data_IF_703622072666
#
_entry.id   IF_703622072666
#
_cell.length_a   1.000
_cell.length_b   1.000
_cell.length_c   1.000
_cell.angle_alpha   90.00
_cell.angle_beta   90.00
_cell.angle_gamma   90.00
#
_symmetry.space_group_name_H-M   'P 1'
#
loop_
_entity.id
_entity.type
_entity.pdbx_description
1 polymer ?
#
# COMPACT_ATOMS: atom_id res chain seq x y z
N UNK A 1 -12.96 23.30 -5.67
CA UNK A 1 -11.93 22.90 -6.11
C UNK A 1 -11.64 21.64 -6.74
N UNK A 2 -11.38 21.52 -7.60
CA UNK A 2 -11.39 19.89 -7.77
C UNK A 2 -10.01 19.65 -7.28
N UNK A 3 -9.96 18.40 -6.97
CA UNK A 3 -8.90 17.60 -6.42
C UNK A 3 -8.05 16.94 -7.64
N UNK A 4 -7.97 17.56 -8.42
CA UNK A 4 -6.40 17.19 -9.70
C UNK A 4 -5.48 16.58 -8.44
N UNK A 5 -4.96 15.07 -8.07
CA UNK A 5 -3.96 14.91 -7.99
C UNK A 5 -2.94 15.13 -8.31
N UNK A 6 -2.22 16.22 -8.31
CA UNK A 6 -1.29 16.97 -9.45
C UNK A 6 -0.12 15.85 -8.50
N UNK A 7 1.12 15.78 -9.52
CA UNK A 7 2.34 14.96 -9.64
C UNK A 7 2.91 14.95 -8.08
N UNK A 8 3.08 16.63 -7.75
CA UNK A 8 2.79 16.99 -6.46
C UNK A 8 3.03 16.43 -4.88
N UNK A 9 1.92 15.72 -5.17
CA UNK A 9 1.28 14.72 -4.44
C UNK A 9 2.22 13.51 -4.09
N UNK A 10 2.62 12.74 -5.49
CA UNK A 10 3.39 11.61 -5.27
C UNK A 10 4.67 11.45 -4.78
N UNK A 11 5.59 13.03 -4.86
CA UNK A 11 6.74 13.48 -4.69
C UNK A 11 6.60 13.70 -2.65
N UNK A 12 5.11 14.62 -2.34
CA UNK A 12 5.12 14.78 -1.18
C UNK A 12 5.26 13.11 -0.53
N UNK A 13 4.18 12.47 -0.75
CA UNK A 13 3.87 10.92 -0.06
C UNK A 13 5.40 10.20 -0.19
N UNK A 14 6.40 10.44 -0.87
CA UNK A 14 7.63 9.62 -0.89
C UNK A 14 8.70 10.16 0.46
N UNK A 15 8.66 11.75 0.32
CA UNK A 15 9.55 12.26 1.62
C UNK A 15 8.94 12.13 2.60
N UNK A 16 7.40 11.99 2.94
CA UNK A 16 6.59 11.44 3.95
C UNK A 16 6.88 10.26 4.18
N UNK A 17 6.70 9.23 3.55
CA UNK A 17 7.07 7.89 3.67
C UNK A 17 8.79 8.33 4.50
N UNK A 18 10.23 8.54 3.37
CA UNK A 18 11.01 8.32 3.98
C UNK A 18 11.54 9.17 5.45
N UNK A 19 11.03 10.55 5.51
CA UNK A 19 10.66 10.95 7.18
C UNK A 19 10.17 10.02 7.81
N UNK A 20 9.41 9.20 7.58
CA UNK A 20 8.95 8.53 8.33
C UNK A 20 9.45 7.29 9.17
N UNK A 21 10.14 6.62 7.72
CA UNK A 21 11.29 5.81 8.12
C UNK A 21 12.29 5.69 9.38
N UNK A 22 12.65 6.80 8.83
CA UNK A 22 14.09 7.64 9.36
C UNK A 22 13.25 7.86 11.30
N UNK A 23 12.71 8.51 11.00
CA UNK A 23 12.08 9.41 12.46
C UNK A 23 10.99 8.11 13.21
N UNK A 24 10.62 7.30 12.94
CA UNK A 24 10.05 6.13 13.43
C UNK A 24 10.26 4.84 13.81
N UNK A 25 11.23 4.36 12.37
CA UNK A 25 11.90 3.11 12.58
C UNK A 25 13.06 2.89 13.08
N UNK A 26 13.75 4.77 12.93
CA UNK A 26 15.20 4.58 13.24
C UNK A 26 15.80 4.00 11.73
N UNK A 27 15.52 3.97 10.91
CA UNK A 27 16.59 3.99 9.25
C UNK A 27 17.30 5.13 9.11
N UNK A 28 18.95 4.33 8.90
CA UNK A 28 19.96 5.30 8.67
C UNK A 28 19.80 4.99 6.77
N UNK A 29 19.15 5.82 5.96
CA UNK A 29 19.55 5.33 4.50
C UNK A 29 20.43 5.69 4.13
N UNK A 30 21.04 4.93 2.94
CA UNK A 30 21.79 5.13 1.89
C UNK A 30 21.71 4.60 0.65
N UNK A 31 22.62 5.10 -0.51
CA UNK A 31 22.34 5.20 -1.64
C UNK A 31 21.89 3.58 -2.11
N UNK A 32 22.32 2.60 -1.51
CA UNK A 32 21.90 1.55 -2.03
C UNK A 32 20.93 0.80 -1.50
N UNK A 33 19.98 1.42 -0.75
CA UNK A 33 18.74 1.27 -0.16
C UNK A 33 17.95 1.35 -1.13
N UNK A 34 16.57 0.53 -1.24
CA UNK A 34 15.72 0.30 -1.93
C UNK A 34 14.28 1.10 -1.33
N UNK A 35 14.49 2.52 -1.94
CA UNK A 35 13.70 3.25 -1.27
C UNK A 35 11.86 2.62 -1.30
N UNK A 36 11.56 1.45 -1.70
CA UNK A 36 10.45 0.43 -1.11
C UNK A 36 10.88 -0.54 -0.47
N UNK A 37 11.51 -1.19 0.63
CA UNK A 37 11.90 -2.04 0.93
C UNK A 37 10.84 -3.51 1.27
N UNK A 38 11.71 -4.70 1.49
CA UNK A 38 10.65 -5.90 1.68
C UNK A 38 9.97 -5.46 2.32
N UNK A 39 8.94 -5.83 2.17
CA UNK A 39 7.73 -6.23 3.74
C UNK A 39 7.42 -7.62 3.91
N UNK A 40 7.31 -7.83 4.95
CA UNK A 40 7.44 -9.10 5.72
C UNK A 40 5.59 -9.35 6.86
N UNK A 41 5.28 -10.38 6.60
CA UNK A 41 4.41 -10.21 7.79
C UNK A 41 3.03 -9.93 6.77
N UNK A 42 3.30 -9.43 5.64
CA UNK A 42 2.01 -9.38 4.56
C UNK A 42 1.29 -10.77 4.65
N UNK A 43 0.20 -10.90 5.39
CA UNK A 43 -0.79 -11.99 5.22
C UNK A 43 -1.90 -12.40 4.74
N UNK A 44 -1.76 -12.86 3.18
CA UNK A 44 -3.12 -13.42 2.77
C UNK A 44 -4.17 -13.47 4.00
N UNK A 45 -4.09 -13.97 5.08
CA UNK A 45 -4.86 -14.25 5.61
C UNK A 45 -6.07 -12.93 5.80
N UNK A 46 -5.30 -11.99 6.06
CA UNK A 46 -6.08 -10.78 6.21
C UNK A 46 -7.02 -10.16 5.13
N UNK A 47 -6.60 -10.77 4.10
CA UNK A 47 -7.42 -10.41 2.96
C UNK A 47 -8.53 -11.45 3.01
N UNK A 48 -8.52 -12.54 3.69
CA UNK A 48 -9.62 -13.26 3.88
C UNK A 48 -10.82 -13.53 4.79
N UNK A 49 -10.01 -12.55 5.94
CA UNK A 49 -11.03 -13.12 7.48
C UNK A 49 -11.34 -11.27 7.87
N UNK A 50 -12.75 -11.36 7.94
CA UNK A 50 -14.01 -10.07 8.31
C UNK A 50 -12.97 -9.28 9.48
N UNK A 51 -12.19 -9.99 10.32
CA UNK A 51 -11.56 -9.07 11.09
C UNK A 51 -10.87 -8.38 11.53
N UNK A 52 -11.34 -7.40 12.03
CA UNK A 52 -10.66 -5.58 12.54
C UNK A 52 -9.20 -5.70 12.77
N UNK A 53 -9.17 -6.65 13.55
CA UNK A 53 -7.75 -6.81 13.92
C UNK A 53 -6.52 -7.17 13.27
N UNK A 54 -6.19 -7.53 12.01
CA UNK A 54 -5.51 -8.45 11.58
C UNK A 54 -4.24 -8.12 10.59
N UNK A 55 -4.94 -6.77 10.11
CA UNK A 55 -4.10 -6.34 9.02
C UNK A 55 -2.77 -5.14 8.90
N UNK A 56 -2.76 -4.69 9.89
CA UNK A 56 -1.26 -3.71 9.85
C UNK A 56 -0.41 -3.79 11.10
N UNK A 57 -1.27 -4.79 12.23
CA UNK A 57 -0.19 -4.60 13.65
C UNK A 57 1.15 -5.23 13.29
N UNK A 58 1.15 -5.84 12.42
CA UNK A 58 3.01 -6.88 12.90
C UNK A 58 3.46 -6.84 11.43
N UNK A 59 3.42 -5.82 10.30
CA UNK A 59 3.94 -5.64 9.23
C UNK A 59 5.51 -5.63 9.43
N UNK A 60 6.42 -6.05 9.07
CA UNK A 60 7.82 -5.69 9.22
C UNK A 60 8.85 -5.07 7.77
N UNK A 61 9.35 -4.33 8.51
CA UNK A 61 10.48 -4.07 7.43
C UNK A 61 11.72 -4.71 6.96
N UNK A 62 12.19 -4.90 5.86
CA UNK A 62 13.53 -6.04 5.27
C UNK A 62 13.99 -4.89 4.53
N UNK A 63 14.98 -4.19 5.50
CA UNK A 63 15.49 -2.92 4.85
C UNK A 63 16.79 -3.96 4.20
N UNK A 64 17.03 -3.34 2.88
CA UNK A 64 18.22 -3.63 1.95
C UNK A 64 17.73 -4.80 1.05
N UNK A 65 16.64 -5.03 1.15
CA UNK A 65 16.35 -6.08 0.71
C UNK A 65 14.92 -5.26 -0.35
N UNK A 66 14.92 -5.63 -1.52
CA UNK A 66 13.72 -5.29 -2.95
C UNK A 66 12.41 -5.83 -2.29
N UNK A 67 11.64 -5.29 -2.63
CA UNK A 67 10.20 -5.88 -2.71
C UNK A 67 9.57 -6.90 -3.64
N UNK A 68 9.19 -7.99 -3.52
CA UNK A 68 8.42 -8.86 -4.49
C UNK A 68 7.08 -8.57 -4.91
N UNK A 69 7.24 -9.10 -5.90
CA UNK A 69 5.42 -8.34 -6.83
C UNK A 69 4.65 -9.13 -6.27
N UNK A 70 4.90 -9.94 -5.92
CA UNK A 70 3.78 -10.94 -4.91
C UNK A 70 3.41 -10.35 -3.74
N UNK A 71 4.20 -9.42 -2.86
CA UNK A 71 4.39 -8.94 -1.74
C UNK A 71 3.90 -7.42 -1.84
N UNK A 72 3.88 -6.47 -3.06
CA UNK A 72 3.49 -5.52 -3.42
C UNK A 72 1.82 -5.64 -4.10
N UNK A 73 1.70 -6.86 -4.92
CA UNK A 73 0.24 -7.12 -5.08
C UNK A 73 -0.67 -7.46 -3.54
N UNK A 74 0.28 -7.90 -2.69
CA UNK A 74 -0.94 -8.63 -1.25
C UNK A 74 -1.30 -7.20 -0.51
N UNK A 75 0.13 -6.47 -0.74
CA UNK A 75 -0.47 -5.41 0.07
C UNK A 75 -0.96 -3.98 -0.64
N UNK A 76 -1.28 -3.62 -2.20
CA UNK A 76 -2.02 -3.19 -2.44
C UNK A 76 -3.69 -4.14 -2.25
N UNK A 77 -3.77 -5.22 -2.78
CA UNK A 77 -5.20 -5.62 -2.03
C UNK A 77 -5.62 -5.75 -0.37
N UNK A 78 -4.40 -5.63 0.14
CA UNK A 78 -4.85 -5.28 1.75
C UNK A 78 -5.20 -3.76 1.78
N UNK A 79 -4.97 -2.94 1.38
CA UNK A 79 -5.23 -2.02 1.59
C UNK A 79 -6.57 -1.47 1.00
N UNK A 80 -6.88 -1.83 -0.30
CA UNK A 80 -8.36 -1.65 -0.73
C UNK A 80 -8.94 -2.45 -0.32
N UNK A 81 -8.88 -3.85 -0.07
CA UNK A 81 -10.12 -4.19 1.60
C UNK A 81 -10.04 -3.68 2.86
N UNK A 82 -8.92 -2.57 2.86
CA UNK A 82 -9.26 -1.98 4.16
C UNK A 82 -9.96 -0.52 4.03
N UNK A 83 -9.74 0.05 2.46
CA UNK A 83 -10.76 0.92 2.87
C UNK A 83 -12.44 1.00 2.26
N UNK A 84 -12.57 -0.31 1.69
CA UNK A 84 -13.91 -1.00 1.98
C UNK A 84 -14.75 -1.07 2.62
N UNK A 85 -13.76 -1.55 3.93
CA UNK A 85 -14.08 -1.94 5.38
C UNK A 85 -14.62 -0.76 6.13
N UNK A 86 -13.91 0.30 5.75
CA UNK A 86 -13.65 1.31 7.09
C UNK A 86 -14.83 2.20 6.44
N UNK A 87 -16.00 2.28 5.24
CA UNK A 87 -17.26 2.64 5.23
C UNK A 87 -16.67 4.52 4.70
N UNK A 88 -15.53 4.81 4.12
CA UNK A 88 -15.21 5.55 3.45
C UNK A 88 -16.05 4.97 2.01
N UNK A 89 -17.35 6.11 1.77
CA UNK A 89 -18.24 6.19 0.89
C UNK A 89 -17.47 5.72 -0.68
N UNK A 90 -17.02 5.03 -0.82
CA UNK A 90 -16.33 4.65 -2.46
C UNK A 90 -18.09 4.67 -3.43
N UNK A 91 -17.86 5.38 -4.41
CA UNK A 91 -19.31 5.41 -4.52
C UNK A 91 -19.58 4.26 -5.52
N UNK A 92 -21.06 4.15 -4.99
CA UNK A 92 -21.58 2.59 -5.27
C UNK A 92 -21.00 1.47 -6.29
N UNK A 93 -21.29 2.25 -7.77
CA UNK A 93 -20.59 0.95 -8.66
C UNK A 93 -19.14 0.61 -8.45
N UNK A 94 -17.93 1.72 -7.59
CA UNK A 94 -16.49 1.26 -7.47
C UNK A 94 -16.50 0.10 -6.12
N UNK A 95 -17.35 0.62 -5.64
CA UNK A 95 -16.84 -0.49 -4.39
C UNK A 95 -17.52 -1.82 -4.42
N UNK A 96 -18.24 -2.52 -5.41
CA UNK A 96 -19.03 -3.72 -5.84
C UNK A 96 -18.02 -4.05 -6.50
N UNK A 97 -17.17 -3.29 -7.65
CA UNK A 97 -16.16 -4.06 -8.85
C UNK A 97 -14.81 -4.33 -7.99
N UNK A 98 -14.46 -3.46 -6.92
CA UNK A 98 -13.18 -3.47 -6.05
C UNK A 98 -13.01 -4.40 -5.09
N UNK A 99 -14.19 -4.83 -4.82
CA UNK A 99 -14.41 -6.52 -3.27
C UNK A 99 -14.01 -7.16 -4.04
N UNK A 100 -14.45 -7.41 -5.26
CA UNK A 100 -14.48 -8.60 -6.12
C UNK A 100 -12.95 -8.68 -6.77
N UNK A 101 -12.25 -7.63 -7.00
CA UNK A 101 -10.96 -7.77 -7.78
C UNK A 101 -9.79 -7.71 -7.30
N UNK A 102 -8.88 -8.57 -8.05
CA UNK A 102 -7.39 -8.98 -7.62
C UNK A 102 -6.45 -7.47 -8.51
N UNK A 103 -6.12 -6.56 -7.31
CA UNK A 103 -5.56 -6.02 -8.25
C UNK A 103 -4.13 -6.33 -8.60
N UNK A 104 -3.07 -6.14 -9.68
CA UNK A 104 -1.94 -6.47 -9.58
C UNK A 104 -1.48 -5.01 -10.08
N UNK A 105 0.51 -4.64 -9.98
CA UNK A 105 1.22 -4.01 -10.40
C UNK A 105 0.94 -3.22 -11.79
N UNK A 106 0.22 -4.13 -12.73
CA UNK A 106 -0.09 -4.08 -14.51
C UNK A 106 -1.20 -3.43 -14.16
N UNK A 107 -2.31 -3.64 -13.51
CA UNK A 107 -4.02 -2.67 -12.59
C UNK A 107 -3.54 -1.26 -13.51
N UNK A 108 -2.71 -0.64 -12.12
CA UNK A 108 -2.32 0.46 -11.87
C UNK A 108 -1.26 1.25 -13.30
N UNK A 109 -1.18 0.50 -14.10
CA UNK A 109 0.07 0.99 -14.88
C UNK A 109 -0.79 1.25 -16.47
N UNK A 110 -2.26 0.47 -16.45
CA UNK A 110 -3.44 0.44 -16.99
C UNK A 110 -3.93 1.55 -17.14
N UNK A 111 -4.51 1.73 -16.19
CA UNK A 111 -5.19 2.94 -15.76
C UNK A 111 -4.55 4.29 -15.74
N UNK A 112 -3.14 4.38 -15.98
CA UNK A 112 -2.34 5.76 -16.01
C UNK A 112 -1.89 5.96 -17.11
N UNK A 113 -2.24 5.09 -17.98
CA UNK A 113 -2.16 5.50 -19.27
C UNK A 113 -3.22 5.47 -20.54
#
# INVERSE_FOLDING_TARGET
MSKDELAINAYLHLVNWVYYASQRKGHHWCDDDYVFPALNNISKKVLKTNDTATGYKKVGVGWGKKMSEQVFNNLLNCIVRGLNRDGKEIPGYVSKHWTNSWFKSHTFRRAGA
#
